data_IF_440228603571
#
_entry.id   IF_440228603571
#
_cell.length_a   1.000
_cell.length_b   1.000
_cell.length_c   1.000
_cell.angle_alpha   90.00
_cell.angle_beta   90.00
_cell.angle_gamma   90.00
#
_symmetry.space_group_name_H-M   'P 1'
#
loop_
_entity.id
_entity.type
_entity.pdbx_description
1 polymer ?
#
# COMPACT_ATOMS: atom_id res chain seq x y z
N UNK A 1 -39.10 -19.84 6.79
CA UNK A 1 -39.54 -20.16 5.64
C UNK A 1 -39.62 -18.50 4.57
N UNK A 2 -39.26 -18.68 3.50
CA UNK A 2 -38.98 -17.53 3.17
C UNK A 2 -39.64 -17.42 2.33
N UNK A 3 -40.26 -16.32 2.06
CA UNK A 3 -41.31 -15.06 1.60
C UNK A 3 -41.16 -14.81 0.36
N UNK A 4 -41.00 -15.42 -0.86
CA UNK A 4 -40.40 -15.34 -2.49
C UNK A 4 -41.15 -13.51 -2.83
N UNK A 5 -42.01 -13.08 -1.82
CA UNK A 5 -42.42 -11.97 -2.46
C UNK A 5 -41.32 -10.44 -2.07
N UNK A 6 -40.73 -10.75 -0.87
CA UNK A 6 -40.09 -9.95 -0.06
C UNK A 6 -38.90 -9.34 -1.32
N UNK A 7 -38.18 -10.68 -1.46
CA UNK A 7 -37.11 -10.70 -2.90
C UNK A 7 -37.12 -10.27 -4.11
N UNK A 8 -38.50 -9.70 -4.37
CA UNK A 8 -38.94 -9.43 -6.05
C UNK A 8 -39.16 -7.90 -5.45
N UNK A 9 -39.34 -7.57 -4.36
CA UNK A 9 -39.45 -6.28 -3.76
C UNK A 9 -38.65 -5.28 -3.66
N UNK A 10 -37.53 -5.92 -3.07
CA UNK A 10 -36.21 -5.12 -3.30
C UNK A 10 -35.38 -4.61 -4.26
N UNK A 11 -35.83 -5.86 -4.93
CA UNK A 11 -34.23 -5.61 -6.34
C UNK A 11 -35.37 -4.64 -7.30
N UNK A 12 -36.58 -4.74 -7.34
CA UNK A 12 -37.37 -3.82 -7.63
C UNK A 12 -37.48 -2.13 -7.44
N UNK A 13 -37.51 -2.32 -6.07
CA UNK A 13 -37.57 -0.86 -5.30
C UNK A 13 -35.59 -0.22 -5.84
N UNK A 14 -34.76 -1.07 -5.53
CA UNK A 14 -33.68 -0.68 -5.80
C UNK A 14 -33.14 -0.32 -7.85
N UNK A 15 -33.63 -1.02 -8.79
CA UNK A 15 -33.80 -0.85 -9.85
C UNK A 15 -34.22 0.52 -9.63
N UNK A 16 -35.82 0.96 -9.49
CA UNK A 16 -36.65 2.43 -9.56
C UNK A 16 -35.73 3.39 -9.18
N UNK A 17 -34.95 3.40 -8.03
CA UNK A 17 -34.31 4.49 -6.90
C UNK A 17 -33.17 4.37 -7.54
N UNK A 18 -32.20 3.56 -8.33
CA UNK A 18 -31.27 3.91 -9.06
C UNK A 18 -31.48 5.14 -10.27
N UNK A 19 -32.88 4.71 -10.97
CA UNK A 19 -33.64 5.65 -11.74
C UNK A 19 -33.47 7.13 -11.70
N UNK A 20 -33.92 7.20 -10.70
CA UNK A 20 -34.45 8.74 -9.65
C UNK A 20 -33.23 9.52 -8.85
N UNK A 21 -32.04 8.51 -8.70
CA UNK A 21 -30.93 9.06 -7.82
C UNK A 21 -30.37 10.32 -9.04
N UNK A 22 -29.84 11.10 -8.34
CA UNK A 22 -29.03 12.04 -9.27
C UNK A 22 -27.70 11.83 -9.88
N UNK A 23 -27.39 11.60 -11.06
CA UNK A 23 -26.45 11.52 -11.93
C UNK A 23 -26.84 9.69 -12.57
N UNK A 24 -25.79 8.94 -12.92
CA UNK A 24 -26.16 8.00 -13.75
C UNK A 24 -25.84 6.33 -12.69
N UNK A 25 -27.18 5.76 -12.25
CA UNK A 25 -27.19 5.18 -11.43
C UNK A 25 -27.51 3.70 -11.97
N UNK A 26 -26.48 2.30 -11.57
CA UNK A 26 -26.90 1.11 -12.07
C UNK A 26 -27.80 0.14 -10.49
N UNK A 27 -28.29 -0.61 -10.71
CA UNK A 27 -28.87 -1.53 -9.48
C UNK A 27 -28.16 -2.98 -9.94
N UNK A 28 -27.87 -3.61 -9.25
CA UNK A 28 -26.73 -5.29 -9.35
C UNK A 28 -27.88 -5.29 -7.55
N UNK A 29 -29.06 -6.81 -7.90
CA UNK A 29 -29.57 -7.37 -6.90
C UNK A 29 -28.71 -8.82 -6.56
N UNK A 30 -28.60 -8.52 -5.42
CA UNK A 30 -28.06 -10.13 -5.24
C UNK A 30 -29.05 -10.85 -3.82
N UNK A 31 -29.67 -12.03 -4.84
CA UNK A 31 -30.65 -13.15 -3.79
C UNK A 31 -29.68 -13.66 -2.78
N UNK A 32 -30.58 -14.47 -2.15
CA UNK A 32 -30.13 -15.52 -1.42
C UNK A 32 -30.07 -17.20 -2.40
N UNK A 33 -28.59 -17.00 -2.15
CA UNK A 33 -28.82 -18.11 -3.18
C UNK A 33 -27.86 -19.28 -1.79
N UNK A 34 -28.36 -19.33 -0.83
CA UNK A 34 -28.43 -20.32 0.11
C UNK A 34 -26.40 -20.89 0.33
N UNK A 35 -25.75 -19.86 0.99
CA UNK A 35 -24.23 -20.29 1.30
C UNK A 35 -23.57 -19.84 0.79
N UNK A 36 -23.31 -18.83 -0.28
CA UNK A 36 -22.20 -18.38 -0.90
C UNK A 36 -21.66 -16.61 -0.34
N UNK A 37 -20.48 -17.01 0.32
CA UNK A 37 -20.49 -15.45 0.83
C UNK A 37 -20.49 -14.32 0.45
N UNK A 38 -21.51 -14.19 -1.01
CA UNK A 38 -20.95 -13.10 -1.24
C UNK A 38 -21.57 -11.83 -0.54
N UNK A 39 -22.85 -12.14 0.46
CA UNK A 39 -23.09 -11.06 0.77
C UNK A 39 -22.39 -10.31 1.98
N UNK A 40 -21.37 -11.45 2.80
CA UNK A 40 -20.59 -11.26 3.34
C UNK A 40 -18.96 -10.51 3.09
N UNK A 41 -18.56 -10.46 1.80
CA UNK A 41 -17.72 -9.40 1.06
C UNK A 41 -18.17 -8.26 0.63
N UNK A 42 -20.00 -7.79 0.55
CA UNK A 42 -20.08 -6.47 0.37
C UNK A 42 -20.66 -5.81 1.58
N UNK A 43 -21.56 -6.53 2.76
CA UNK A 43 -21.26 -6.32 4.09
C UNK A 43 -19.85 -5.65 4.91
N UNK A 44 -18.57 -5.90 4.70
CA UNK A 44 -17.63 -5.73 5.12
C UNK A 44 -17.13 -4.67 4.46
N UNK A 45 -17.59 -4.23 3.45
CA UNK A 45 -17.42 -3.20 2.50
C UNK A 45 -18.52 -1.90 2.76
N UNK A 46 -19.36 -2.02 3.32
CA UNK A 46 -20.65 -1.35 4.12
C UNK A 46 -19.29 0.06 5.15
N UNK A 47 -19.77 1.22 4.74
CA UNK A 47 -19.14 2.32 5.39
C UNK A 47 -20.16 3.12 6.09
N UNK A 48 -20.05 2.60 7.42
CA UNK A 48 -20.93 3.34 8.72
C UNK A 48 -20.64 2.28 9.57
N UNK A 49 -21.24 3.62 11.08
CA UNK A 49 -21.16 3.21 12.07
C UNK A 49 -22.01 3.16 13.27
N UNK A 50 -23.59 3.26 12.76
CA UNK A 50 -24.65 3.41 13.34
C UNK A 50 -25.50 2.36 12.84
N UNK A 51 -26.98 3.01 12.54
CA UNK A 51 -28.16 2.02 12.61
C UNK A 51 -27.77 0.67 11.69
N UNK A 52 -27.25 1.17 10.52
CA UNK A 52 -26.83 -0.28 9.30
C UNK A 52 -26.25 -0.98 9.91
N UNK A 53 -24.85 -0.48 10.26
CA UNK A 53 -23.89 -1.36 10.95
C UNK A 53 -24.21 -2.39 12.46
N UNK A 54 -24.83 -1.76 13.00
CA UNK A 54 -25.91 -2.24 14.26
C UNK A 54 -26.71 -3.45 13.46
N UNK A 55 -27.80 -3.18 12.99
CA UNK A 55 -28.39 -4.13 11.53
C UNK A 55 -27.78 -5.35 11.27
N UNK A 56 -26.78 -4.72 10.31
CA UNK A 56 -25.84 -6.25 9.79
C UNK A 56 -25.17 -6.97 10.96
N UNK A 57 -24.59 -6.25 12.36
CA UNK A 57 -24.12 -7.06 13.13
C UNK A 57 -25.06 -7.99 13.71
N UNK A 58 -26.35 -7.78 13.62
CA UNK A 58 -27.66 -8.57 14.70
C UNK A 58 -28.21 -9.39 14.07
N UNK A 59 -27.80 -8.82 12.59
CA UNK A 59 -28.86 -10.59 11.93
C UNK A 59 -27.62 -10.27 10.44
N UNK A 60 -27.57 -12.29 9.74
CA UNK A 60 -27.38 -12.03 8.42
C UNK A 60 -28.28 -11.62 7.38
N UNK A 61 -27.60 -10.72 6.47
CA UNK A 61 -28.20 -10.53 5.42
C UNK A 61 -28.52 -11.88 4.06
N UNK A 62 -29.96 -11.90 4.12
CA UNK A 62 -30.40 -12.72 3.09
C UNK A 62 -29.96 -12.56 1.82
N UNK A 63 -30.43 -11.48 1.62
CA UNK A 63 -30.59 -10.77 0.54
C UNK A 63 -30.26 -8.99 0.61
N UNK A 64 -29.54 -8.57 -0.59
CA UNK A 64 -29.08 -6.79 -0.48
C UNK A 64 -29.23 -6.77 -1.89
N UNK A 65 -29.27 -5.39 -2.56
CA UNK A 65 -28.56 -4.74 -3.34
C UNK A 65 -27.85 -3.56 -3.57
N UNK A 66 -26.68 -3.64 -4.28
CA UNK A 66 -25.77 -2.08 -4.76
C UNK A 66 -26.10 -1.37 -5.93
N UNK A 67 -26.25 -0.24 -5.97
CA UNK A 67 -26.24 0.60 -6.67
C UNK A 67 -24.90 0.97 -6.65
N UNK A 68 -24.66 1.64 -8.13
CA UNK A 68 -23.55 1.64 -8.73
C UNK A 68 -23.37 3.18 -9.49
N UNK A 69 -22.64 4.08 -8.56
CA UNK A 69 -22.53 5.54 -10.03
C UNK A 69 -21.64 4.62 -10.92
N UNK A 70 -21.57 6.12 -11.88
CA UNK A 70 -20.64 5.73 -13.24
C UNK A 70 -19.20 6.05 -12.61
N UNK A 71 -18.85 7.33 -11.55
CA UNK A 71 -17.82 7.19 -10.90
C UNK A 71 -17.40 6.50 -10.26
N UNK A 72 -17.84 5.22 -10.03
CA UNK A 72 -17.56 3.99 -8.94
C UNK A 72 -18.47 4.29 -7.34
N UNK A 73 -19.25 5.41 -7.40
CA UNK A 73 -19.44 5.34 -5.84
C UNK A 73 -20.28 4.09 -6.00
N UNK A 74 -20.85 3.47 -4.74
CA UNK A 74 -21.65 2.86 -4.39
C UNK A 74 -22.50 3.01 -2.99
N UNK A 75 -23.55 2.70 -3.09
CA UNK A 75 -24.90 2.24 -2.30
C UNK A 75 -25.13 0.90 -1.85
N UNK A 76 -25.39 0.23 -0.46
CA UNK A 76 -25.94 -0.77 0.21
C UNK A 76 -27.11 -0.62 0.60
N UNK A 77 -28.19 -1.10 -0.01
CA UNK A 77 -29.10 -1.66 0.64
C UNK A 77 -29.81 -2.96 0.64
N UNK A 78 -30.58 -3.04 1.76
CA UNK A 78 -31.21 -4.22 2.54
C UNK A 78 -32.62 -3.66 3.52
N UNK A 79 -32.95 -4.91 3.56
CA UNK A 79 -34.63 -5.10 4.68
C UNK A 79 -33.93 -4.11 6.25
N UNK A 80 -34.55 -3.51 6.44
CA UNK A 80 -34.33 -3.37 7.94
C UNK A 80 -34.85 -4.63 8.98
N UNK A 81 -34.00 -4.57 9.88
CA UNK A 81 -33.97 -5.54 11.01
C UNK A 81 -35.61 -5.78 11.19
N UNK A 82 -36.26 -6.90 11.31
CA UNK A 82 -37.66 -7.46 12.02
C UNK A 82 -38.68 -6.79 11.28
N UNK A 83 -39.22 -7.18 10.48
CA UNK A 83 -40.35 -6.93 9.44
C UNK A 83 -40.08 -5.44 9.42
N UNK A 84 -39.72 -4.55 9.22
CA UNK A 84 -39.95 -2.52 9.49
C UNK A 84 -40.52 -2.58 8.34
N UNK A 85 -41.11 -1.56 8.12
CA UNK A 85 -41.29 -0.93 6.39
C UNK A 85 -40.31 -0.40 6.23
N UNK A 86 -39.71 -0.24 4.90
CA UNK A 86 -39.10 0.54 4.08
C UNK A 86 -37.84 0.31 3.56
N UNK A 87 -36.30 0.02 3.80
CA UNK A 87 -35.00 0.06 3.38
C UNK A 87 -34.25 0.48 4.08
N UNK A 88 -32.99 -0.19 4.86
CA UNK A 88 -31.70 0.67 5.04
C UNK A 88 -30.58 0.94 4.27
N UNK A 89 -30.12 1.80 3.66
CA UNK A 89 -29.32 2.12 2.58
C UNK A 89 -28.13 2.88 3.69
N UNK A 90 -26.77 2.08 3.37
CA UNK A 90 -25.60 2.85 3.54
C UNK A 90 -24.55 2.92 1.88
N UNK A 91 -23.62 3.85 2.32
CA UNK A 91 -22.41 4.42 1.77
C UNK A 91 -21.16 2.81 1.24
N UNK A 92 -20.97 2.66 0.61
CA UNK A 92 -19.76 1.80 1.15
C UNK A 92 -18.44 2.25 0.47
N UNK A 93 -17.55 1.93 1.10
CA UNK A 93 -16.13 2.00 1.49
C UNK A 93 -15.47 2.31 -0.09
N UNK A 94 -14.88 2.96 -1.07
CA UNK A 94 -14.64 2.94 -2.19
C UNK A 94 -13.00 1.73 -2.06
N UNK A 95 -13.03 0.82 -3.25
CA UNK A 95 -12.34 0.23 -3.67
C UNK A 95 -10.84 0.52 -3.87
N UNK A 96 -9.41 0.03 -3.28
CA UNK A 96 -8.43 0.07 -4.13
C UNK A 96 -7.28 0.97 -3.52
N UNK A 97 -8.51 1.53 -2.32
CA UNK A 97 -7.83 2.62 -1.69
C UNK A 97 -7.04 2.04 -0.31
N UNK A 98 -5.96 2.31 0.33
CA UNK A 98 -4.96 2.57 1.57
C UNK A 98 -6.13 1.84 2.64
N UNK A 99 -5.50 1.87 3.79
CA UNK A 99 -6.76 1.56 5.17
C UNK A 99 -5.91 3.01 5.53
N UNK A 100 -5.12 3.09 5.67
CA UNK A 100 -4.63 4.51 6.11
C UNK A 100 -4.64 5.77 5.56
N UNK A 101 -5.52 6.02 4.25
CA UNK A 101 -6.42 7.21 3.27
C UNK A 101 -7.72 7.09 4.26
N UNK A 102 -8.50 6.52 5.16
CA UNK A 102 -9.54 6.51 5.67
C UNK A 102 -9.47 6.89 7.72
N UNK A 103 -8.18 7.12 7.66
CA UNK A 103 -7.39 7.63 9.48
C UNK A 103 -8.12 9.49 9.14
N UNK A 104 -8.74 9.36 10.37
CA UNK A 104 -9.72 10.88 10.32
C UNK A 104 -10.67 10.90 9.53
N UNK A 105 -11.21 9.96 8.79
CA UNK A 105 -12.18 10.28 7.84
C UNK A 105 -13.71 9.84 8.91
N UNK A 106 -14.64 10.96 9.13
CA UNK A 106 -15.97 10.45 9.55
C UNK A 106 -16.32 9.65 8.88
N UNK A 107 -16.99 8.73 9.21
CA UNK A 107 -18.03 7.10 8.10
C UNK A 107 -18.97 8.15 7.88
N UNK A 108 -19.82 8.15 6.57
CA UNK A 108 -20.87 8.89 6.30
C UNK A 108 -21.99 7.63 6.97
N UNK A 109 -22.75 8.21 7.78
CA UNK A 109 -23.62 7.53 8.31
C UNK A 109 -25.08 7.40 7.46
N UNK A 110 -25.67 5.46 7.51
CA UNK A 110 -26.35 5.41 6.48
C UNK A 110 -27.77 5.62 7.25
N UNK A 111 -28.81 5.35 6.78
CA UNK A 111 -30.05 6.04 6.52
C UNK A 111 -31.21 5.05 6.01
N UNK A 112 -32.43 4.94 7.71
CA UNK A 112 -33.85 4.57 7.03
C UNK A 112 -34.25 5.24 5.79
N UNK A 113 -35.05 4.37 5.19
CA UNK A 113 -36.08 5.27 3.68
C UNK A 113 -37.23 4.81 4.22
N UNK A 114 -38.15 5.27 3.10
CA UNK A 114 -39.51 4.66 2.75
C UNK A 114 -39.41 3.66 1.72
N UNK A 115 -40.43 2.48 1.32
CA UNK A 115 -39.90 1.86 1.04
C UNK A 115 -40.89 2.57 -0.59
N UNK A 116 -41.49 4.19 -0.57
CA UNK A 116 -41.63 4.50 -1.71
C UNK A 116 -39.95 4.69 -2.29
N UNK A 117 -39.53 4.42 -3.06
CA UNK A 117 -38.28 4.51 -4.06
C UNK A 117 -38.55 6.45 -4.37
N UNK A 118 -39.53 7.11 -4.77
CA UNK A 118 -39.23 8.90 -4.83
C UNK A 118 -39.00 9.92 -3.76
N UNK A 119 -39.80 9.35 -2.58
CA UNK A 119 -39.15 9.99 -1.27
C UNK A 119 -37.15 9.26 -0.60
N UNK A 120 -37.11 8.26 -1.03
CA UNK A 120 -36.27 7.92 -0.33
C UNK A 120 -35.19 8.65 -1.50
N UNK A 121 -35.48 8.48 -2.51
CA UNK A 121 -34.43 9.64 -3.46
C UNK A 121 -33.87 10.85 -2.64
N UNK A 122 -35.22 11.60 -2.70
CA UNK A 122 -35.19 12.71 -1.89
C UNK A 122 -34.23 12.43 -0.99
N UNK A 123 -34.73 11.61 0.12
CA UNK A 123 -33.87 11.95 1.40
C UNK A 123 -32.29 11.24 1.20
N UNK A 124 -31.86 10.27 0.42
CA UNK A 124 -30.48 10.07 -0.18
C UNK A 124 -29.85 11.31 -0.66
N UNK A 125 -30.67 11.82 -1.42
CA UNK A 125 -29.81 13.21 -2.20
C UNK A 125 -29.65 14.08 -1.11
N UNK A 126 -30.53 14.74 -0.27
CA UNK A 126 -30.14 15.41 0.56
C UNK A 126 -29.67 15.18 1.65
N UNK A 127 -29.63 13.79 2.50
CA UNK A 127 -28.63 13.53 3.90
C UNK A 127 -27.82 12.43 3.22
N UNK A 128 -27.62 11.84 2.72
CA UNK A 128 -26.75 10.88 2.51
C UNK A 128 -25.88 10.93 1.48
N UNK A 129 -26.14 11.43 0.32
CA UNK A 129 -25.14 11.45 -1.14
C UNK A 129 -24.30 12.74 -0.56
N UNK A 130 -24.74 14.16 0.11
CA UNK A 130 -23.98 15.53 0.88
C UNK A 130 -22.30 14.50 1.82
N UNK A 131 -23.03 13.67 2.74
CA UNK A 131 -21.83 13.23 3.54
C UNK A 131 -20.99 12.27 3.01
N UNK A 132 -21.54 11.45 2.09
CA UNK A 132 -21.36 10.24 1.31
C UNK A 132 -19.77 10.92 0.79
N UNK A 133 -20.33 12.59 -0.36
CA UNK A 133 -19.24 12.85 -0.93
C UNK A 133 -18.35 13.23 -0.19
N UNK A 134 -18.71 14.01 0.71
CA UNK A 134 -17.80 14.92 1.68
C UNK A 134 -16.21 14.11 2.19
N UNK A 135 -17.09 12.57 2.85
CA UNK A 135 -16.13 11.58 3.31
C UNK A 135 -15.01 11.10 2.10
N UNK A 136 -15.81 10.78 1.11
CA UNK A 136 -14.78 10.43 -0.07
C UNK A 136 -13.67 11.65 -0.44
N UNK A 137 -14.33 12.51 -0.86
CA UNK A 137 -13.13 14.31 -0.99
C UNK A 137 -11.98 14.08 -0.29
N UNK A 138 -11.96 13.86 1.27
CA UNK A 138 -11.77 13.56 2.25
C UNK A 138 -10.44 11.92 2.04
N UNK A 139 -11.18 10.88 1.72
CA UNK A 139 -10.48 9.89 1.78
C UNK A 139 -9.47 10.13 0.26
N UNK A 140 -9.92 10.56 -0.51
CA UNK A 140 -9.54 11.13 -1.62
C UNK A 140 -7.85 11.94 -1.80
N UNK A 141 -8.09 13.00 -1.05
CA UNK A 141 -6.85 13.73 -0.39
C UNK A 141 -6.22 13.24 0.43
N UNK A 142 -6.37 12.09 1.23
CA UNK A 142 -5.56 11.43 2.12
C UNK A 142 -4.64 10.15 1.52
N UNK A 143 -5.44 9.79 0.85
CA UNK A 143 -4.89 8.89 -0.55
C UNK A 143 -3.49 9.48 -2.15
N UNK A 144 -4.08 11.01 -1.79
CA UNK A 144 -3.13 11.79 -3.04
C UNK A 144 -1.75 11.74 -2.05
N UNK A 145 -2.34 12.30 -0.80
CA UNK A 145 -0.98 12.89 0.24
C UNK A 145 -0.07 11.19 -0.21
N UNK A 146 -0.45 10.03 0.73
CA UNK A 146 -0.19 8.91 0.69
C UNK A 146 0.80 8.84 -0.49
N UNK A 147 0.56 8.84 -1.70
CA UNK A 147 0.63 8.67 -2.93
C UNK A 147 2.23 9.52 -3.32
N UNK A 148 1.78 10.89 -3.12
CA UNK A 148 2.49 12.07 -2.97
C UNK A 148 4.07 11.77 -1.84
N UNK A 149 3.69 11.04 -1.26
CA UNK A 149 4.48 10.40 0.05
C UNK A 149 5.91 9.83 -0.57
N UNK A 150 7.13 10.34 -0.63
CA UNK A 150 8.40 10.20 -1.55
C UNK A 150 8.37 8.63 -0.62
N UNK A 151 8.94 7.62 -1.27
CA UNK A 151 8.44 6.60 -1.05
C UNK A 151 10.32 6.38 0.33
N UNK A 152 9.87 5.84 1.38
CA UNK A 152 10.96 5.87 2.26
C UNK A 152 11.82 5.75 1.69
N UNK A 153 13.46 6.19 1.65
CA UNK A 153 14.36 6.22 0.97
C UNK A 153 14.60 4.64 1.55
N UNK A 154 14.92 3.15 0.89
CA UNK A 154 14.84 2.24 1.65
C UNK A 154 15.78 1.95 2.70
N UNK A 155 15.57 1.57 3.97
CA UNK A 155 16.86 1.62 5.04
C UNK A 155 17.89 0.80 4.22
N UNK A 156 19.48 2.10 4.46
CA UNK A 156 20.28 1.33 3.63
C UNK A 156 21.36 1.70 4.82
N UNK A 157 22.13 0.41 4.53
CA UNK A 157 23.60 0.12 5.30
C UNK A 157 24.66 0.37 4.38
N UNK A 158 25.30 1.50 4.77
CA UNK A 158 26.77 1.62 4.36
C UNK A 158 27.72 0.51 4.61
N UNK A 159 28.12 -0.01 3.73
CA UNK A 159 29.64 -0.59 4.10
C UNK A 159 30.71 0.01 3.44
N UNK A 160 31.53 0.79 4.81
CA UNK A 160 32.56 1.90 4.16
C UNK A 160 34.00 0.78 4.22
N UNK A 161 35.16 0.89 3.75
CA UNK A 161 36.42 1.03 3.47
C UNK A 161 37.15 1.65 4.24
N UNK A 162 37.75 0.80 5.58
CA UNK A 162 38.60 1.22 6.26
C UNK A 162 40.15 0.46 6.37
N UNK A 163 40.64 0.57 5.54
CA UNK A 163 42.11 -0.20 5.21
C UNK A 163 41.67 -1.31 4.95
N UNK A 164 41.95 -2.32 5.13
CA UNK A 164 41.63 -3.52 4.89
C UNK A 164 40.20 -3.98 5.79
N UNK A 165 39.60 -3.77 6.39
CA UNK A 165 38.23 -3.88 7.02
C UNK A 165 37.46 -3.08 6.56
N UNK A 166 35.85 -3.66 6.51
CA UNK A 166 34.41 -3.16 6.21
C UNK A 166 34.20 -2.49 7.79
N UNK A 167 33.36 -1.70 7.50
CA UNK A 167 32.64 -1.02 8.70
C UNK A 167 31.57 -0.70 8.10
N UNK A 168 30.91 -1.00 9.03
CA UNK A 168 29.00 -0.35 9.40
C UNK A 168 28.96 0.17 10.57
N UNK A 169 28.60 1.85 10.16
CA UNK A 169 28.27 2.70 11.48
C UNK A 169 26.91 1.36 12.26
N UNK A 170 26.87 1.51 13.50
CA UNK A 170 25.62 1.08 14.60
C UNK A 170 24.57 1.42 13.89
N UNK A 171 23.64 0.06 13.84
CA UNK A 171 22.52 0.09 12.89
C UNK A 171 21.31 0.44 14.26
N UNK A 172 20.23 1.06 14.51
CA UNK A 172 19.48 1.26 15.43
C UNK A 172 18.85 0.41 15.96
N UNK A 173 18.59 -0.47 14.59
CA UNK A 173 17.81 -1.69 14.71
C UNK A 173 18.88 -2.66 14.56
N UNK A 174 17.73 -3.47 16.04
CA UNK A 174 18.69 -4.70 16.06
C UNK A 174 18.93 -6.06 15.58
N UNK A 175 17.16 -6.65 14.80
CA UNK A 175 17.39 -7.09 13.82
C UNK A 175 18.46 -7.13 12.08
N UNK A 176 19.04 -5.95 12.18
CA UNK A 176 19.90 -5.48 11.39
C UNK A 176 21.67 -5.54 12.11
N UNK A 177 21.74 -5.21 13.09
CA UNK A 177 22.87 -5.66 14.30
C UNK A 177 22.96 -7.31 14.17
N UNK A 178 21.84 -7.55 14.53
CA UNK A 178 22.02 -9.31 14.34
C UNK A 178 22.12 -9.53 13.09
N UNK A 179 21.74 -9.48 12.04
CA UNK A 179 22.06 -9.90 10.58
C UNK A 179 23.20 -9.69 10.33
N UNK A 180 24.39 -8.67 10.68
CA UNK A 180 25.39 -8.14 10.16
C UNK A 180 26.82 -9.30 11.58
N UNK A 181 26.26 -9.34 12.75
CA UNK A 181 26.97 -10.65 13.15
C UNK A 181 26.88 -11.93 13.12
N UNK A 182 25.76 -12.24 13.05
CA UNK A 182 25.72 -13.62 11.94
C UNK A 182 26.49 -13.99 10.47
N UNK A 183 26.83 -12.69 10.26
CA UNK A 183 27.54 -13.29 8.88
C UNK A 183 29.44 -12.55 9.05
N UNK A 184 29.44 -12.71 10.55
CA UNK A 184 31.10 -12.21 10.57
C UNK A 184 31.37 -11.07 11.08
N UNK A 185 30.80 -9.85 10.91
CA UNK A 185 30.89 -8.82 11.35
C UNK A 185 30.92 -8.73 13.20
N UNK A 186 32.45 -8.12 13.68
CA UNK A 186 32.16 -8.18 14.98
C UNK A 186 31.86 -6.60 15.59
N UNK A 187 30.69 -6.48 16.47
CA UNK A 187 30.88 -5.04 17.17
C UNK A 187 31.75 -4.77 17.74
N UNK A 188 32.73 -3.22 17.25
CA UNK A 188 34.04 -3.00 18.63
C UNK A 188 33.31 -1.69 18.87
N UNK A 189 33.20 -1.68 20.07
CA UNK A 189 32.25 -0.54 21.12
C UNK A 189 33.58 0.61 20.74
N UNK A 190 35.02 0.91 20.57
CA UNK A 190 35.53 2.38 20.57
C UNK A 190 35.10 2.76 19.12
N UNK A 191 34.68 2.13 18.05
CA UNK A 191 34.56 2.89 17.29
C UNK A 191 32.98 3.34 16.80
N UNK A 192 32.40 2.48 18.12
CA UNK A 192 30.35 2.39 18.27
C UNK A 192 30.53 1.72 17.27
N UNK A 193 30.57 0.63 16.04
CA UNK A 193 30.66 0.04 14.59
C UNK A 193 30.57 -1.04 14.40
N UNK A 194 30.25 -1.63 13.41
CA UNK A 194 30.71 -3.25 13.04
C UNK A 194 31.53 -3.20 12.05
N UNK A 195 32.78 -4.41 11.93
CA UNK A 195 33.57 -3.83 11.62
C UNK A 195 33.87 -5.62 11.38
N UNK A 196 34.41 -6.07 10.05
CA UNK A 196 34.40 -7.23 9.24
C UNK A 196 36.07 -6.78 8.58
N UNK A 197 36.77 -7.89 9.98
CA UNK A 197 38.78 -7.63 9.38
C UNK A 197 38.87 -9.21 8.84
N UNK A 198 40.38 -8.66 8.48
CA UNK A 198 40.05 -10.28 7.63
C UNK A 198 41.45 -9.95 6.34
N UNK A 199 42.72 -10.84 6.59
CA UNK A 199 43.34 -11.21 5.37
C UNK A 199 43.17 -11.57 3.93
N UNK A 200 41.65 -12.10 3.88
CA UNK A 200 40.95 -13.44 2.99
C UNK A 200 39.76 -12.28 2.49
N UNK A 201 39.95 -11.12 1.29
CA UNK A 201 39.12 -11.00 0.00
C UNK A 201 38.02 -11.70 0.06
N UNK A 202 38.89 -12.99 -0.44
CA UNK A 202 37.38 -14.18 -0.63
C UNK A 202 36.55 -14.46 0.27
N UNK A 203 36.38 -14.38 1.00
CA UNK A 203 36.01 -14.52 2.77
C UNK A 203 35.38 -13.38 3.26
N UNK A 204 35.72 -12.22 3.01
CA UNK A 204 35.03 -11.33 2.75
C UNK A 204 34.17 -11.21 1.97
N UNK A 205 34.48 -11.23 0.50
CA UNK A 205 32.84 -10.97 -0.41
C UNK A 205 31.80 -12.05 0.07
N UNK A 206 32.59 -13.08 0.64
CA UNK A 206 31.06 -14.31 0.98
C UNK A 206 30.26 -13.86 2.07
N UNK A 207 31.12 -13.03 2.79
CA UNK A 207 30.43 -12.09 4.26
C UNK A 207 29.95 -11.15 3.84
N UNK A 208 30.01 -10.37 2.72
CA UNK A 208 29.42 -9.32 2.30
C UNK A 208 27.98 -9.68 1.60
N UNK A 209 28.34 -10.21 0.37
CA UNK A 209 27.39 -11.39 0.09
C UNK A 209 25.89 -11.90 0.82
N UNK A 210 26.12 -12.33 1.94
CA UNK A 210 25.27 -12.90 2.95
C UNK A 210 24.99 -11.70 3.47
N UNK A 211 25.54 -10.63 4.34
CA UNK A 211 24.81 -9.76 4.64
C UNK A 211 23.66 -8.90 3.64
N UNK A 212 24.45 -8.39 2.66
CA UNK A 212 23.60 -8.01 1.16
C UNK A 212 22.25 -9.03 1.39
N UNK A 213 22.11 -10.34 1.20
CA UNK A 213 20.85 -11.63 1.17
C UNK A 213 20.37 -11.26 2.20
N UNK A 214 20.62 -11.27 3.31
CA UNK A 214 19.98 -10.81 4.91
C UNK A 214 19.65 -9.70 4.99
N UNK A 215 19.90 -9.01 4.92
CA UNK A 215 19.17 -7.36 4.41
C UNK A 215 18.34 -6.82 3.70
N UNK A 216 18.34 -7.63 2.70
CA UNK A 216 17.09 -7.27 1.63
C UNK A 216 16.27 -8.19 2.03
N UNK A 217 16.33 -9.50 2.70
CA UNK A 217 15.00 -9.75 3.36
C UNK A 217 14.49 -9.07 4.39
N UNK A 218 15.15 -7.88 5.31
CA UNK A 218 14.76 -7.18 6.06
C UNK A 218 14.53 -5.90 5.58
N UNK A 219 14.01 -5.98 3.85
CA UNK A 219 13.57 -4.57 3.32
C UNK A 219 14.93 -3.29 3.37
N UNK A 220 16.42 -3.73 3.13
CA UNK A 220 17.17 -3.28 3.53
C UNK A 220 18.12 -2.88 2.75
N UNK A 221 18.47 -2.22 1.90
CA UNK A 221 19.42 -2.03 0.74
C UNK A 221 20.65 -2.12 1.46
N UNK A 222 21.79 -2.35 0.88
CA UNK A 222 23.14 -2.22 0.82
C UNK A 222 23.84 -1.72 0.15
N UNK A 223 24.87 -0.80 0.28
CA UNK A 223 25.78 0.30 -0.36
C UNK A 223 27.24 0.13 0.00
N UNK A 224 28.04 -0.32 -0.91
CA UNK A 224 29.33 -0.68 -0.96
C UNK A 224 29.97 0.51 -1.84
N UNK A 225 30.49 1.33 -1.63
CA UNK A 225 31.26 2.54 -1.86
C UNK A 225 32.64 1.80 -2.92
N UNK A 226 32.81 2.27 -3.99
CA UNK A 226 33.93 1.78 -4.49
C UNK A 226 35.20 2.27 -4.07
N UNK A 227 35.97 1.08 -4.00
CA UNK A 227 37.31 1.53 -3.19
C UNK A 227 37.87 2.57 -4.50
N UNK A 228 38.46 4.00 -3.53
CA UNK A 228 39.16 4.55 -4.88
C UNK A 228 40.40 3.77 -4.81
N UNK A 229 40.67 3.39 -5.83
CA UNK A 229 41.82 2.60 -6.16
C UNK A 229 43.21 4.12 -5.94
N UNK A 230 43.93 3.22 -4.85
CA UNK A 230 45.18 4.01 -4.65
C UNK A 230 46.20 4.01 -6.03
N UNK A 231 46.70 5.53 -5.94
CA UNK A 231 47.41 5.91 -7.15
C UNK A 231 48.39 4.57 -6.64
N UNK A 232 48.58 4.17 -7.69
CA UNK A 232 49.41 3.24 -8.40
C UNK A 232 51.11 4.14 -8.07
N UNK A 233 51.87 3.75 -6.71
CA UNK A 233 53.27 4.22 -6.48
C UNK A 233 53.90 4.17 -7.74
N UNK A 234 54.36 5.16 -8.74
CA UNK A 234 54.92 5.06 -9.44
C UNK A 234 55.88 3.81 -10.42
N UNK A 235 55.80 3.25 -11.27
CA UNK A 235 56.46 2.49 -12.04
C UNK A 235 57.19 3.95 -12.53
N UNK A 236 58.40 4.21 -12.32
CA UNK A 236 59.05 4.81 -13.16
C UNK A 236 59.74 4.34 -14.31
N UNK A 237 58.71 5.10 -15.80
CA UNK A 237 58.99 5.00 -16.62
C UNK A 237 61.11 4.88 -16.78
N UNK A 238 60.81 4.27 -17.42
CA UNK A 238 62.85 3.70 -18.12
C UNK A 238 62.50 4.88 -19.76
N UNK A 239 62.62 5.81 -19.90
CA UNK A 239 63.37 6.43 -21.00
C UNK A 239 63.52 5.54 -21.46
N UNK A 240 62.85 5.50 -23.27
CA UNK A 240 63.61 4.73 -24.36
C UNK A 240 64.63 5.37 -24.89
N UNK A 241 65.82 4.39 -25.17
CA UNK A 241 67.04 4.82 -25.71
C UNK A 241 66.44 5.59 -27.06
N UNK A 242 67.36 7.05 -27.14
CA UNK A 242 67.31 7.70 -28.20
C UNK A 242 67.96 6.94 -29.38
N UNK A 243 67.24 7.55 -30.46
CA UNK A 243 67.80 7.01 -31.83
C UNK A 243 69.46 7.81 -32.42
N UNK A 244 69.96 6.95 -32.74
CA UNK A 244 71.41 7.74 -33.11
C UNK A 244 71.20 8.72 -34.24
N UNK A 245 72.39 9.39 -34.01
CA UNK A 245 72.31 10.75 -34.83
C UNK A 245 72.93 10.47 -35.98
N UNK A 246 72.32 10.58 -37.55
CA UNK A 246 72.97 10.55 -38.27
C UNK A 246 73.31 11.73 -38.89
N UNK A 247 74.88 11.89 -39.07
CA UNK A 247 75.71 12.81 -39.53
C UNK A 247 75.45 12.78 -41.27
N UNK A 248 75.45 14.31 -41.69
CA UNK A 248 75.36 14.35 -43.07
C UNK A 248 76.76 14.54 -43.81
N UNK A 249 76.91 13.36 -44.49
CA UNK A 249 78.17 12.94 -45.48
C UNK A 249 77.98 14.04 -46.53
N UNK A 250 78.67 14.76 -46.63
CA UNK A 250 79.03 15.99 -47.49
C UNK A 250 79.76 15.94 -48.73
N UNK A 251 79.21 15.43 -49.88
CA UNK A 251 79.83 14.79 -51.12
C UNK A 251 80.15 16.81 -51.74
N UNK A 252 81.60 16.47 -52.19
CA UNK A 252 82.36 17.47 -53.20
C UNK A 252 81.46 16.98 -54.87
#
# INVERSE_FOLDING_TARGET
MHDPTSDTSLGSFAAVLAGELPGAWTSTYHPDRGGLNVHHTLTDHVWDMNEVADALARRTVEHCAVLTRDDGTRLFVTDPPGHGEGYLIAAMAPTGVPDEAFRGVREPDGIAVAADPFSAAEDIHYDLLPRYDKALAHVRTNADRLAARPAAEPDRVVMTWSGDALVVDKPERFDVARALSEVGFAFDAESDAYVLSGDNSARQAASVQAASHRLSKLGIGVVLPTRKARPALGTTAVAPPSPPVTSPHRSR
#
